data_IF_754405739655
#
_entry.id   IF_754405739655
#
_cell.length_a   1.000
_cell.length_b   1.000
_cell.length_c   1.000
_cell.angle_alpha   90.00
_cell.angle_beta   90.00
_cell.angle_gamma   90.00
#
_symmetry.space_group_name_H-M   'P 1'
#
loop_
_entity.id
_entity.type
_entity.pdbx_description
1 polymer ?
#
# COMPACT_ATOMS: atom_id res chain seq x y z
N UNK A 1 5.02 14.64 27.02
CA UNK A 1 5.38 13.82 28.47
C UNK A 1 6.02 12.10 28.21
N UNK A 2 7.37 11.80 28.38
CA UNK A 2 8.15 10.95 27.94
C UNK A 2 7.36 9.76 28.73
N UNK A 3 6.41 8.63 28.40
CA UNK A 3 6.56 7.73 28.90
C UNK A 3 7.35 6.74 29.26
N UNK A 4 7.41 6.51 30.50
CA UNK A 4 8.98 5.62 31.28
C UNK A 4 8.55 4.15 30.79
N UNK A 5 7.09 3.97 30.36
CA UNK A 5 6.60 2.42 29.91
C UNK A 5 6.82 2.38 28.45
N UNK A 6 7.43 2.85 27.46
CA UNK A 6 7.56 2.22 26.12
C UNK A 6 8.68 2.33 26.08
N UNK A 7 8.64 0.74 25.57
CA UNK A 7 10.37 0.60 24.68
C UNK A 7 10.31 0.60 23.54
N UNK A 8 11.48 1.12 22.71
CA UNK A 8 11.67 0.73 21.26
C UNK A 8 12.08 0.22 21.15
N UNK A 9 12.19 -0.90 20.47
CA UNK A 9 13.11 -2.29 20.22
C UNK A 9 12.86 -2.65 18.66
N UNK A 10 14.04 -2.77 18.25
CA UNK A 10 14.38 -3.14 16.60
C UNK A 10 13.02 -4.18 16.19
N UNK A 11 12.65 -3.84 14.95
CA UNK A 11 11.29 -4.48 14.12
C UNK A 11 11.89 -5.77 13.76
N UNK A 12 11.20 -6.77 13.40
CA UNK A 12 11.54 -8.10 13.24
C UNK A 12 11.06 -8.25 12.40
N UNK A 13 11.15 -7.83 10.62
CA UNK A 13 10.47 -8.41 9.41
C UNK A 13 10.12 -10.02 9.32
N UNK A 14 10.87 -10.69 9.33
CA UNK A 14 10.55 -11.80 9.75
C UNK A 14 9.28 -12.26 10.51
N UNK A 15 9.11 -12.32 11.81
CA UNK A 15 8.26 -12.06 12.67
C UNK A 15 6.89 -11.69 11.91
N UNK A 16 6.88 -10.43 11.86
CA UNK A 16 5.69 -10.26 11.07
C UNK A 16 5.05 -10.78 9.92
N UNK A 17 6.47 -11.19 9.24
CA UNK A 17 5.91 -12.14 7.89
C UNK A 17 5.11 -13.52 8.36
N UNK A 18 5.58 -14.01 9.32
CA UNK A 18 5.35 -15.36 9.76
C UNK A 18 3.74 -15.22 10.33
N UNK A 19 3.86 -14.05 10.81
CA UNK A 19 2.16 -13.68 11.52
C UNK A 19 1.53 -13.39 10.92
N UNK A 20 1.72 -12.76 9.41
CA UNK A 20 0.80 -12.79 8.23
C UNK A 20 -0.11 -13.62 7.87
N UNK A 21 1.08 -14.58 7.77
CA UNK A 21 1.00 -15.71 7.02
C UNK A 21 0.10 -16.82 8.16
N UNK A 22 0.15 -16.76 9.08
CA UNK A 22 -0.43 -17.57 10.16
C UNK A 22 -2.03 -17.26 10.48
N UNK A 23 -2.50 -15.66 9.87
CA UNK A 23 -3.51 -14.99 10.27
C UNK A 23 -4.30 -15.11 8.74
N UNK A 24 -3.45 -15.49 7.36
CA UNK A 24 -3.44 -15.39 5.73
C UNK A 24 -4.40 -17.28 5.98
N UNK A 25 -3.77 -18.19 7.14
CA UNK A 25 -4.34 -19.79 7.19
C UNK A 25 -5.33 -19.40 7.97
N UNK A 26 -5.35 -18.79 8.70
CA UNK A 26 -6.90 -18.63 9.55
C UNK A 26 -8.18 -18.52 8.43
N UNK A 27 -7.60 -17.40 7.86
CA UNK A 27 -8.37 -16.69 6.53
C UNK A 27 -9.03 -17.74 5.79
N UNK A 28 -8.10 -18.55 4.99
CA UNK A 28 -8.69 -19.93 4.40
C UNK A 28 -9.02 -21.24 4.90
N UNK A 29 -9.72 -20.95 6.43
CA UNK A 29 -10.47 -22.05 7.01
C UNK A 29 -11.81 -21.36 6.67
N UNK A 30 -12.33 -20.46 6.55
CA UNK A 30 -13.51 -19.05 6.11
C UNK A 30 -13.71 -19.54 4.60
N UNK A 31 -12.80 -18.97 3.67
CA UNK A 31 -13.03 -18.82 2.31
C UNK A 31 -12.04 -19.25 1.47
N UNK A 32 -12.69 -19.61 0.57
CA UNK A 32 -11.68 -20.43 -0.72
C UNK A 32 -10.05 -19.45 -1.36
N UNK A 33 -8.76 -19.76 -1.64
CA UNK A 33 -8.01 -19.16 -1.81
C UNK A 33 -8.50 -18.32 -2.80
N UNK A 34 -9.14 -18.20 -3.99
CA UNK A 34 -9.66 -17.34 -4.73
C UNK A 34 -10.66 -16.31 -4.25
N UNK A 35 -11.14 -16.41 -3.14
CA UNK A 35 -11.75 -15.13 -2.33
C UNK A 35 -11.32 -14.51 -1.45
N UNK A 36 -9.42 -14.82 -1.32
CA UNK A 36 -8.63 -14.31 -0.47
C UNK A 36 -7.57 -13.33 -1.37
N UNK A 37 -7.53 -12.22 -1.03
CA UNK A 37 -6.34 -10.98 -1.73
C UNK A 37 -5.72 -10.37 -0.71
N UNK A 38 -4.83 -10.70 -0.77
CA UNK A 38 -3.45 -10.36 0.16
C UNK A 38 -3.08 -9.29 -0.43
N UNK A 39 -3.79 -8.03 0.49
CA UNK A 39 -3.39 -6.29 -0.26
C UNK A 39 -1.53 -5.45 0.69
N UNK A 40 -1.77 -5.93 1.88
CA UNK A 40 -0.56 -5.71 2.30
C UNK A 40 -0.31 -6.79 3.39
N UNK A 41 1.25 -6.66 3.98
CA UNK A 41 1.11 -7.61 5.01
C UNK A 41 0.56 -7.82 6.45
N UNK A 42 -0.56 -6.62 6.44
CA UNK A 42 -1.00 -6.36 7.75
C UNK A 42 -2.59 -6.48 6.94
N UNK A 43 -2.72 -6.47 6.26
CA UNK A 43 -3.94 -6.32 5.29
C UNK A 43 -4.43 -7.37 4.04
N UNK A 44 -5.89 -7.59 4.11
CA UNK A 44 -6.31 -7.99 3.35
C UNK A 44 -8.04 -8.06 2.88
N UNK A 45 -8.45 -8.63 1.78
CA UNK A 45 -9.73 -8.50 1.73
C UNK A 45 -9.97 -9.99 1.36
N UNK A 46 -11.40 -9.93 1.66
CA UNK A 46 -12.09 -11.49 1.99
C UNK A 46 -13.28 -11.24 0.60
N UNK A 47 -13.84 -12.00 -0.14
CA UNK A 47 -14.99 -11.95 -0.60
C UNK A 47 -16.07 -13.07 0.40
N UNK A 48 -16.55 -12.73 1.21
CA UNK A 48 -17.57 -13.71 1.88
C UNK A 48 -19.07 -14.51 1.26
N UNK A 49 -19.59 -13.15 0.23
CA UNK A 49 -20.19 -13.66 -0.41
C UNK A 49 -21.24 -15.01 -0.07
N UNK A 50 -20.41 -15.81 -0.87
CA UNK A 50 -20.44 -17.51 -0.98
C UNK A 50 -20.19 -18.38 0.93
N UNK A 51 -19.52 -17.56 0.76
CA UNK A 51 -18.89 -18.11 2.45
C UNK A 51 -19.55 -18.34 3.76
N UNK A 52 -20.24 -17.07 4.13
CA UNK A 52 -20.54 -16.31 5.69
C UNK A 52 -22.13 -17.54 6.04
N UNK A 53 -22.86 -17.98 4.63
CA UNK A 53 -24.12 -18.28 4.82
C UNK A 53 -23.75 -20.07 5.49
N UNK A 54 -22.65 -20.41 5.12
CA UNK A 54 -22.08 -21.88 6.02
C UNK A 54 -22.07 -22.13 6.94
N UNK A 55 -22.00 -21.07 7.89
CA UNK A 55 -21.82 -20.32 9.45
C UNK A 55 -23.19 -20.52 10.12
N UNK A 56 -24.41 -20.77 9.70
CA UNK A 56 -25.50 -19.86 10.10
C UNK A 56 -25.59 -18.76 10.59
N UNK A 57 -25.13 -18.05 10.28
CA UNK A 57 -25.03 -16.44 10.53
C UNK A 57 -25.15 -15.17 9.99
N UNK A 58 -25.13 -14.37 10.63
CA UNK A 58 -25.15 -12.59 9.75
C UNK A 58 -23.51 -12.91 9.31
N UNK A 59 -23.45 -11.85 8.74
CA UNK A 59 -22.27 -11.77 8.09
C UNK A 59 -21.10 -10.77 9.40
N UNK A 60 -22.17 -10.44 9.96
CA UNK A 60 -21.13 -9.70 11.58
C UNK A 60 -20.90 -10.45 12.34
N UNK A 61 -21.86 -11.39 12.60
CA UNK A 61 -21.50 -12.70 13.16
C UNK A 61 -20.26 -13.17 12.92
N UNK A 62 -20.78 -13.59 11.90
CA UNK A 62 -19.19 -14.17 11.04
C UNK A 62 -18.12 -13.58 11.07
N UNK A 63 -18.05 -12.12 10.98
CA UNK A 63 -16.83 -11.34 11.09
C UNK A 63 -16.02 -11.26 12.18
N UNK A 64 -17.09 -11.26 13.97
CA UNK A 64 -17.16 -11.28 15.06
C UNK A 64 -16.26 -12.64 15.21
N UNK A 65 -16.58 -13.63 14.54
CA UNK A 65 -15.89 -15.40 15.28
C UNK A 65 -14.72 -15.02 14.69
N UNK A 66 -14.48 -14.73 13.29
CA UNK A 66 -13.27 -14.72 12.59
C UNK A 66 -12.26 -13.78 13.64
N UNK A 67 -12.59 -12.57 13.79
CA UNK A 67 -11.99 -11.70 14.53
C UNK A 67 -11.08 -12.16 15.96
N UNK A 68 -12.57 -13.12 17.08
CA UNK A 68 -12.01 -13.86 17.86
C UNK A 68 -11.16 -14.96 17.83
N UNK A 69 -11.03 -15.67 16.71
CA UNK A 69 -9.96 -16.67 16.33
C UNK A 69 -8.90 -16.24 16.19
N UNK A 70 -8.59 -14.99 15.39
CA UNK A 70 -7.27 -14.32 15.05
C UNK A 70 -6.81 -13.90 16.16
N UNK A 71 -7.70 -13.66 17.24
CA UNK A 71 -6.77 -13.34 18.91
C UNK A 71 -6.81 -14.07 19.39
N UNK A 72 -7.49 -15.27 19.32
CA UNK A 72 -6.92 -16.31 20.23
C UNK A 72 -5.61 -17.16 19.87
N UNK A 73 -5.41 -17.82 18.67
CA UNK A 73 -4.45 -18.42 17.75
C UNK A 73 -3.49 -17.25 17.83
N UNK A 74 -3.40 -15.87 17.66
CA UNK A 74 -2.13 -15.10 17.34
C UNK A 74 -1.67 -13.88 18.49
N UNK A 75 -2.72 -13.55 19.53
CA UNK A 75 -2.79 -12.72 20.20
C UNK A 75 -2.74 -11.30 19.52
N UNK A 76 -3.09 -11.24 18.05
CA UNK A 76 -3.49 -9.36 18.29
C UNK A 76 -4.94 -9.39 17.27
N UNK A 77 -5.04 -8.53 17.66
CA UNK A 77 -6.49 -7.56 17.76
C UNK A 77 -6.41 -7.20 16.60
N UNK A 78 -7.32 -7.76 15.48
CA UNK A 78 -7.68 -6.69 13.87
C UNK A 78 -9.13 -6.03 14.16
N UNK A 79 -9.39 -5.16 13.00
CA UNK A 79 -10.64 -4.27 13.20
C UNK A 79 -10.69 -4.58 11.59
N UNK A 80 -11.95 -5.04 11.31
CA UNK A 80 -13.07 -5.42 9.85
C UNK A 80 -13.68 -4.14 9.85
N UNK A 81 -13.85 -4.23 8.03
CA UNK A 81 -14.80 -3.27 7.30
C UNK A 81 -15.52 -4.39 6.88
N UNK A 82 -16.95 -4.05 6.40
CA UNK A 82 -17.90 -5.00 5.64
C UNK A 82 -18.98 -3.69 4.61
N UNK A 83 -18.33 -4.14 3.75
CA UNK A 83 -19.17 -3.44 2.69
C UNK A 83 -19.58 -4.44 1.62
N UNK A 84 -20.18 -3.44 0.61
CA UNK A 84 -20.38 -4.03 -0.74
C UNK A 84 -19.62 -3.99 -1.76
N UNK A 85 -18.44 -3.48 -1.73
CA UNK A 85 -17.35 -3.69 -2.55
C UNK A 85 -16.09 -3.80 -1.68
N UNK A 86 -15.21 -3.73 -2.16
CA UNK A 86 -13.58 -3.39 -1.75
C UNK A 86 -13.24 -2.24 -1.11
N UNK A 87 -13.73 -0.95 -1.63
CA UNK A 87 -13.41 0.26 -1.17
C UNK A 87 -14.34 0.58 -0.31
N UNK A 88 -15.73 0.37 -0.31
CA UNK A 88 -16.57 0.59 1.41
C UNK A 88 -16.00 -0.01 2.20
N UNK A 89 -15.94 -1.34 2.12
CA UNK A 89 -15.10 -2.22 3.07
C UNK A 89 -13.94 -2.04 3.45
N UNK A 90 -12.88 -1.46 3.12
CA UNK A 90 -11.55 -0.63 3.09
C UNK A 90 -11.96 0.96 4.10
N UNK A 91 -13.44 1.56 3.40
CA UNK A 91 -13.46 2.97 3.60
C UNK A 91 -13.92 2.84 5.71
N UNK A 92 -15.07 1.80 5.37
CA UNK A 92 -15.65 1.41 6.61
C UNK A 92 -14.60 0.91 8.02
N UNK A 93 -13.78 0.29 7.59
CA UNK A 93 -12.43 -0.08 8.04
C UNK A 93 -11.76 1.16 8.76
N UNK A 94 -11.02 1.72 7.69
CA UNK A 94 -10.40 2.77 8.49
C UNK A 94 -10.88 4.13 9.24
N UNK A 95 -12.28 4.19 8.93
CA UNK A 95 -12.88 5.49 9.59
C UNK A 95 -13.41 5.21 10.19
N UNK A 96 -14.54 4.26 10.23
CA UNK A 96 -15.53 3.53 11.68
C UNK A 96 -14.99 2.16 12.30
N UNK A 97 -14.40 1.20 11.96
CA UNK A 97 -14.08 0.26 12.71
C UNK A 97 -12.84 0.30 13.52
N UNK A 98 -11.69 1.02 13.28
CA UNK A 98 -10.46 0.80 13.89
C UNK A 98 -11.20 1.99 15.16
N UNK A 99 -12.19 3.29 15.19
CA UNK A 99 -12.59 3.73 16.09
C UNK A 99 -13.90 3.14 16.79
N UNK A 100 -14.45 1.98 16.71
CA UNK A 100 -15.68 1.44 17.29
C UNK A 100 -15.03 0.51 18.22
N UNK A 101 -15.80 0.50 19.37
CA UNK A 101 -15.08 -0.66 20.80
C UNK A 101 -15.26 -1.95 20.18
N UNK A 102 -15.81 -2.45 18.94
CA UNK A 102 -16.00 -3.80 18.26
C UNK A 102 -14.80 -4.10 17.44
N UNK A 103 -14.50 -2.87 17.11
CA UNK A 103 -13.54 -3.36 15.88
C UNK A 103 -13.79 -3.64 14.92
N UNK A 104 -15.26 -3.19 14.71
CA UNK A 104 -15.84 -3.77 13.22
C UNK A 104 -17.10 -2.66 12.64
N UNK A 105 -16.80 -2.28 11.48
CA UNK A 105 -17.89 -1.64 10.82
C UNK A 105 -18.68 -2.20 9.52
N UNK A 106 -19.69 -1.85 9.29
CA UNK A 106 -20.43 -2.13 7.93
C UNK A 106 -20.95 -0.75 7.60
N UNK A 107 -20.42 -0.56 6.28
CA UNK A 107 -20.96 0.42 5.48
C UNK A 107 -21.65 -0.27 3.95
N UNK A 108 -23.09 0.69 3.45
CA UNK A 108 -23.85 -0.22 2.27
C UNK A 108 -23.72 0.84 1.37
N UNK A 109 -24.05 0.66 0.14
CA UNK A 109 -24.26 1.56 -0.83
C UNK A 109 -25.01 2.93 -0.35
N UNK A 110 -25.84 2.69 0.34
CA UNK A 110 -27.30 3.68 0.99
C UNK A 110 -26.61 4.26 2.12
N UNK A 111 -25.41 4.21 2.66
CA UNK A 111 -24.89 4.97 3.91
C UNK A 111 -23.94 5.87 2.76
N UNK A 112 -23.53 6.18 1.95
CA UNK A 112 -22.83 6.44 1.01
C UNK A 112 -22.65 8.39 0.92
N UNK A 113 -24.20 8.73 1.10
CA UNK A 113 -24.42 9.90 1.17
C UNK A 113 -24.05 10.59 2.76
N UNK A 114 -24.45 9.70 3.41
CA UNK A 114 -24.21 9.71 5.33
C UNK A 114 -22.55 10.20 5.57
N UNK A 115 -21.65 8.66 5.61
CA UNK A 115 -21.39 8.14 5.69
C UNK A 115 -20.06 8.74 4.94
N UNK A 116 -19.74 8.29 3.68
CA UNK A 116 -18.79 8.55 2.82
C UNK A 116 -18.37 9.87 2.74
N UNK A 117 -19.43 10.93 1.80
CA UNK A 117 -19.47 12.19 1.37
C UNK A 117 -19.20 13.32 2.37
N UNK A 118 -19.04 13.26 3.52
CA UNK A 118 -18.39 14.14 4.64
C UNK A 118 -17.10 13.91 4.95
N UNK A 119 -16.78 12.71 4.63
CA UNK A 119 -15.04 12.87 4.40
C UNK A 119 -14.04 14.19 3.87
N UNK A 120 -13.63 14.37 5.04
CA UNK A 120 -12.52 15.81 4.99
C UNK A 120 -11.50 15.37 5.92
N UNK A 121 -10.32 15.65 5.79
CA UNK A 121 -10.03 15.95 4.75
C UNK A 121 -9.74 14.95 4.03
N UNK A 122 -9.48 15.16 2.17
CA UNK A 122 -9.19 14.12 1.50
C UNK A 122 -8.42 12.73 2.10
N UNK A 123 -7.27 13.58 1.88
CA UNK A 123 -6.47 12.28 2.44
C UNK A 123 -6.93 11.44 2.91
N UNK A 124 -7.49 11.26 3.78
CA UNK A 124 -8.01 10.97 4.75
C UNK A 124 -8.81 9.61 4.12
N UNK A 125 -9.20 9.67 2.87
CA UNK A 125 -9.77 8.65 1.93
C UNK A 125 -9.21 7.92 1.02
N UNK A 126 -9.53 6.53 1.03
CA UNK A 126 -8.10 5.81 0.09
C UNK A 126 -8.35 5.93 -1.37
N UNK A 127 -6.88 5.83 -1.77
CA UNK A 127 -6.50 5.85 -3.20
C UNK A 127 -6.24 7.97 -2.95
N UNK A 128 -6.63 8.84 -2.27
CA UNK A 128 -6.08 9.85 -1.88
C UNK A 128 -4.86 10.66 -1.52
N UNK A 129 -3.23 10.70 -1.97
CA UNK A 129 -2.47 11.84 -1.34
C UNK A 129 -2.62 12.39 -1.13
N UNK A 130 -1.54 13.48 -0.22
CA UNK A 130 -1.56 15.04 0.42
C UNK A 130 -1.42 15.70 -1.00
N UNK A 131 -0.56 15.08 -2.06
CA UNK A 131 -0.70 16.18 -3.34
C UNK A 131 -1.74 16.16 -4.59
N UNK A 132 -2.06 14.94 -4.38
CA UNK A 132 -4.36 14.69 -4.79
C UNK A 132 -4.89 15.69 -4.74
N UNK A 133 -5.04 15.57 -3.15
CA UNK A 133 -5.83 16.50 -2.00
C UNK A 133 -5.41 17.88 -2.29
N UNK A 134 -4.21 18.33 -2.68
CA UNK A 134 -3.83 19.99 -2.78
C UNK A 134 -4.13 20.30 -4.44
N UNK A 135 -4.20 19.57 -5.50
CA UNK A 135 -4.91 19.65 -6.79
C UNK A 135 -6.21 19.61 -6.61
N UNK A 136 -6.89 18.80 -5.75
CA UNK A 136 -8.26 18.94 -5.73
C UNK A 136 -8.71 20.54 -4.71
N UNK A 137 -8.00 20.39 -3.71
CA UNK A 137 -8.87 21.82 -3.23
C UNK A 137 -8.44 23.17 -4.10
N UNK A 138 -7.15 22.97 -4.74
CA UNK A 138 -7.38 24.24 -5.65
C UNK A 138 -8.36 24.48 -6.66
N UNK A 139 -9.54 23.36 -6.84
CA UNK A 139 -11.14 23.22 -7.70
C UNK A 139 -11.89 23.70 -6.80
N UNK A 140 -11.69 23.50 -5.79
CA UNK A 140 -13.20 23.85 -4.74
C UNK A 140 -13.76 22.17 -4.14
N UNK A 141 -12.60 21.66 -4.37
CA UNK A 141 -13.29 20.16 -3.72
C UNK A 141 -12.71 19.57 -2.65
N UNK A 142 -13.15 20.13 -1.40
CA UNK A 142 -12.51 19.48 -0.44
C UNK A 142 -13.18 18.54 0.43
N UNK A 143 -14.45 18.22 -0.21
CA UNK A 143 -14.65 16.49 1.02
C UNK A 143 -15.26 15.80 -0.49
N UNK A 144 -15.23 14.70 -0.24
CA UNK A 144 -15.59 13.24 -1.02
C UNK A 144 -16.81 13.54 -1.43
N UNK A 145 -18.07 14.00 -0.62
CA UNK A 145 -19.49 14.81 -1.47
C UNK A 145 -18.79 15.89 -2.49
N UNK A 146 -18.02 16.39 -2.68
CA UNK A 146 -17.36 17.68 -3.74
C UNK A 146 -17.35 17.09 -4.52
N UNK A 147 -16.32 16.12 -4.35
CA UNK A 147 -15.88 15.14 -5.41
C UNK A 147 -16.53 14.16 -6.40
N UNK A 148 -17.54 13.72 -5.80
CA UNK A 148 -19.02 13.11 -5.85
C UNK A 148 -19.82 13.60 -6.87
N UNK A 149 -19.85 15.12 -6.42
CA UNK A 149 -20.58 15.65 -7.61
C UNK A 149 -19.68 16.74 -8.05
N UNK A 150 -18.41 17.02 -8.65
CA UNK A 150 -17.66 17.19 -9.39
C UNK A 150 -18.09 17.25 -10.77
N UNK A 151 -18.02 17.52 -11.72
CA UNK A 151 -17.85 17.13 -13.50
C UNK A 151 -16.93 15.90 -13.92
N UNK A 152 -17.49 14.91 -13.88
CA UNK A 152 -16.68 14.10 -13.89
C UNK A 152 -15.35 14.29 -15.19
N UNK A 153 -15.79 14.57 -16.71
CA UNK A 153 -14.78 14.88 -17.79
C UNK A 153 -13.79 16.05 -17.33
N UNK A 154 -14.00 17.12 -16.23
CA UNK A 154 -12.67 17.31 -16.11
C UNK A 154 -11.90 16.74 -14.66
N UNK A 155 -12.04 16.07 -13.95
CA UNK A 155 -10.94 14.90 -13.31
C UNK A 155 -10.62 14.07 -14.08
N UNK A 156 -11.29 13.63 -15.25
CA UNK A 156 -10.82 12.35 -16.22
C UNK A 156 -9.37 13.68 -17.20
N UNK A 157 -9.94 14.96 -17.75
CA UNK A 157 -8.95 15.76 -18.19
C UNK A 157 -7.61 15.80 -17.49
N UNK A 158 -7.86 16.18 -15.57
CA UNK A 158 -6.61 16.74 -15.17
C UNK A 158 -6.09 15.83 -14.60
N UNK A 159 -6.92 14.05 -14.61
CA UNK A 159 -6.19 13.38 -14.21
C UNK A 159 -6.37 12.26 -14.89
N UNK A 160 -6.58 12.10 -15.75
CA UNK A 160 -6.83 11.16 -16.37
C UNK A 160 -7.80 10.19 -16.02
N UNK A 161 -7.07 8.42 -15.50
CA UNK A 161 -7.51 7.14 -15.35
C UNK A 161 -8.16 7.11 -13.76
N UNK A 162 -6.92 8.10 -13.42
CA UNK A 162 -7.16 8.10 -11.67
C UNK A 162 -8.48 9.06 -11.74
N UNK A 163 -8.27 10.18 -12.12
CA UNK A 163 -9.86 11.24 -12.09
C UNK A 163 -10.74 9.98 -12.50
N UNK A 164 -11.09 9.06 -12.99
CA UNK A 164 -12.06 8.69 -13.39
C UNK A 164 -12.64 7.99 -12.18
N UNK A 165 -11.43 6.61 -11.78
CA UNK A 165 -11.49 6.12 -10.42
C UNK A 165 -12.01 6.64 -9.20
N UNK A 166 -11.51 7.99 -9.44
CA UNK A 166 -11.37 8.82 -7.79
C UNK A 166 -13.45 9.16 -7.83
N UNK A 167 -13.86 9.57 -9.41
CA UNK A 167 -15.07 9.79 -9.21
C UNK A 167 -15.86 8.72 -8.92
N UNK A 168 -15.68 7.69 -9.45
CA UNK A 168 -16.49 6.75 -9.24
C UNK A 168 -16.29 5.86 -7.72
N UNK A 169 -15.10 6.10 -7.14
CA UNK A 169 -15.26 5.54 -5.89
C UNK A 169 -15.78 6.81 -4.51
N UNK A 170 -15.50 8.23 -5.21
CA UNK A 170 -16.55 9.17 -4.09
C UNK A 170 -18.24 9.05 -4.31
N UNK A 171 -18.41 8.28 -5.19
CA UNK A 171 -20.06 7.45 -5.30
C UNK A 171 -19.81 6.40 -4.67
N UNK A 172 -19.04 5.80 -4.42
CA UNK A 172 -19.19 4.48 -3.70
C UNK A 172 -18.99 3.24 -4.43
N UNK A 173 -18.81 3.58 -6.04
CA UNK A 173 -18.45 2.50 -7.05
C UNK A 173 -17.11 1.86 -7.25
N UNK A 174 -17.13 0.79 -6.50
CA UNK A 174 -15.41 0.08 -6.91
C UNK A 174 -15.58 -1.30 -7.43
N UNK A 175 -15.37 -1.15 -9.21
CA UNK A 175 -15.19 -2.24 -9.81
C UNK A 175 -14.34 -3.69 -9.73
N UNK A 176 -13.71 -3.23 -8.60
CA UNK A 176 -12.43 -4.15 -8.26
C UNK A 176 -13.11 -5.43 -8.04
N UNK A 177 -12.28 -6.70 -8.00
CA UNK A 177 -13.07 -7.74 -7.24
C UNK A 177 -11.79 -8.13 -6.76
N UNK A 178 -12.21 -9.34 -5.65
CA UNK A 178 -11.16 -9.84 -4.85
C UNK A 178 -10.65 -11.47 -5.68
N UNK A 179 -11.31 -11.40 -6.58
CA UNK A 179 -10.99 -13.12 -7.51
C UNK A 179 -10.49 -12.83 -8.70
N UNK A 180 -10.08 -11.19 -8.76
CA UNK A 180 -9.63 -10.60 -10.23
C UNK A 180 -7.53 -10.30 -9.47
N UNK A 181 -6.62 -11.16 -9.99
CA UNK A 181 -5.65 -10.52 -9.25
C UNK A 181 -4.96 -9.98 -10.28
N UNK A 182 -4.28 -9.19 -9.73
CA UNK A 182 -3.12 -8.14 -10.86
C UNK A 182 -1.98 -9.11 -11.40
N UNK A 183 -1.70 -9.17 -12.73
CA UNK A 183 -0.87 -9.36 -13.28
C UNK A 183 0.41 -8.25 -13.24
N UNK A 184 1.38 -8.51 -12.69
CA UNK A 184 2.87 -7.81 -13.01
C UNK A 184 3.25 -7.53 -14.47
N UNK A 185 3.18 -7.40 -15.34
CA UNK A 185 3.72 -6.72 -16.24
C UNK A 185 5.39 -6.91 -16.25
N UNK A 186 5.46 -5.95 -15.69
CA UNK A 186 6.76 -5.02 -15.76
C UNK A 186 7.68 -5.70 -14.28
N UNK A 187 7.94 -6.43 -14.08
CA UNK A 187 8.51 -6.82 -12.33
C UNK A 187 9.42 -6.06 -12.34
N UNK A 188 9.60 -5.48 -11.07
CA UNK A 188 10.67 -4.54 -10.45
C UNK A 188 11.45 -5.08 -8.89
N UNK A 189 12.62 -5.58 -9.29
CA UNK A 189 13.48 -5.35 -7.80
C UNK A 189 14.05 -4.26 -7.58
N UNK A 190 13.02 -4.04 -6.01
CA UNK A 190 13.90 -2.90 -5.48
C UNK A 190 14.82 -3.13 -3.99
N UNK A 191 15.54 -2.42 -3.67
CA UNK A 191 16.30 -2.66 -2.47
C UNK A 191 16.53 -0.66 -2.32
N UNK A 192 15.91 0.17 -1.20
CA UNK A 192 15.74 1.34 -0.30
C UNK A 192 16.76 1.34 1.37
N UNK A 193 17.24 2.21 1.56
CA UNK A 193 17.44 2.36 3.00
C UNK A 193 17.92 4.01 3.51
N UNK A 194 16.88 4.05 4.37
CA UNK A 194 17.00 5.16 5.32
C UNK A 194 18.08 5.18 6.30
N UNK A 195 19.17 6.63 6.01
CA UNK A 195 20.17 6.32 6.34
C UNK A 195 20.29 6.63 7.94
N UNK A 196 21.14 6.41 8.85
CA UNK A 196 20.60 6.96 10.45
C UNK A 196 21.53 8.33 10.88
N UNK A 197 22.35 8.81 10.04
CA UNK A 197 23.16 9.97 9.90
C UNK A 197 23.10 10.47 8.77
N UNK A 198 23.77 11.61 8.35
CA UNK A 198 23.63 12.08 6.82
C UNK A 198 25.00 11.97 6.59
N UNK A 199 25.35 11.08 5.19
CA UNK A 199 26.20 10.82 4.43
C UNK A 199 27.26 11.44 4.08
N UNK A 200 28.50 11.90 3.85
CA UNK A 200 28.99 12.23 2.15
C UNK A 200 29.27 11.14 1.06
N UNK A 201 29.25 12.15 0.12
CA UNK A 201 29.03 11.16 -0.73
C UNK A 201 29.61 9.97 -1.19
N UNK A 202 31.44 10.20 -0.77
CA UNK A 202 31.99 8.79 -0.69
C UNK A 202 31.73 7.70 0.28
N UNK A 203 31.32 8.05 1.37
CA UNK A 203 30.38 7.15 2.32
C UNK A 203 29.04 6.28 1.27
N UNK A 204 28.61 7.47 1.31
CA UNK A 204 27.26 6.81 0.28
C UNK A 204 27.39 5.37 -0.72
N UNK A 205 28.85 5.54 -1.48
CA UNK A 205 28.71 4.28 -1.98
C UNK A 205 28.82 2.97 -1.52
N UNK A 206 29.32 2.94 -0.02
CA UNK A 206 29.59 1.54 -0.08
C UNK A 206 28.28 1.22 0.22
N UNK A 207 27.04 2.10 0.64
CA UNK A 207 26.03 1.59 1.25
C UNK A 207 25.32 1.58 -0.39
N UNK A 208 25.72 2.51 -1.18
CA UNK A 208 24.69 2.04 -2.20
C UNK A 208 25.22 0.50 -3.18
N UNK A 209 26.65 0.01 -2.84
CA UNK A 209 27.47 -1.51 -3.22
C UNK A 209 26.30 -2.33 -2.45
N UNK A 210 26.24 -1.77 -1.52
CA UNK A 210 25.57 -3.45 -0.16
C UNK A 210 24.09 -3.03 -0.47
N UNK A 211 23.21 -1.75 -1.42
CA UNK A 211 21.86 -1.89 -2.05
C UNK A 211 21.90 -3.19 -3.05
N UNK A 212 23.18 -2.59 -3.77
CA UNK A 212 23.16 -3.33 -5.45
C UNK A 212 23.30 -4.59 -5.42
N UNK A 213 23.88 -5.14 -3.86
CA UNK A 213 24.74 -6.74 -3.90
C UNK A 213 23.11 -7.45 -3.61
N UNK A 214 22.76 -6.88 -2.79
CA UNK A 214 21.21 -7.22 -2.34
C UNK A 214 20.04 -7.51 -3.70
N UNK A 215 19.82 -6.45 -4.23
CA UNK A 215 19.33 -6.74 -6.21
C UNK A 215 19.57 -7.48 -6.70
N UNK A 216 21.15 -7.32 -7.10
CA UNK A 216 21.24 -8.44 -8.03
C UNK A 216 21.61 -9.61 -7.28
N UNK A 217 21.90 -10.06 -6.19
CA UNK A 217 21.56 -11.29 -5.70
C UNK A 217 19.96 -12.18 -5.79
N UNK A 218 19.23 -11.15 -5.72
CA UNK A 218 17.70 -11.45 -5.95
C UNK A 218 17.65 -11.43 -7.51
N UNK A 219 17.82 -11.03 -8.26
CA UNK A 219 17.50 -11.22 -9.82
C UNK A 219 18.35 -12.41 -10.06
N UNK A 220 19.43 -12.80 -9.67
CA UNK A 220 20.09 -14.33 -9.73
C UNK A 220 19.30 -14.81 -8.88
N UNK A 221 18.68 -15.18 -8.07
CA UNK A 221 18.09 -16.01 -7.20
C UNK A 221 16.39 -16.81 -8.06
N UNK A 222 15.73 -15.46 -8.89
CA UNK A 222 14.98 -15.42 -9.46
C UNK A 222 15.10 -16.22 -10.90
N UNK A 223 16.34 -16.04 -11.19
CA UNK A 223 16.63 -16.29 -12.66
C UNK A 223 16.09 -15.53 -13.75
N UNK A 224 16.63 -13.71 -13.45
CA UNK A 224 15.96 -12.65 -14.26
C UNK A 224 17.45 -11.93 -13.94
N UNK A 225 16.74 -11.05 -15.66
CA UNK A 225 18.15 -10.38 -16.24
C UNK A 225 17.44 -8.60 -15.77
N UNK A 226 17.95 -7.41 -15.59
CA UNK A 226 17.85 -5.87 -15.44
C UNK A 226 18.48 -5.40 -16.71
N UNK A 227 17.11 -4.88 -17.46
CA UNK A 227 17.62 -4.00 -18.56
C UNK A 227 17.64 -2.33 -18.27
N UNK A 228 16.52 -1.87 -17.46
CA UNK A 228 16.10 -1.16 -16.92
C UNK A 228 16.79 -0.70 -15.22
N UNK A 229 17.72 0.21 -15.09
CA UNK A 229 18.18 0.56 -13.81
C UNK A 229 17.66 1.99 -13.22
N UNK A 230 17.12 2.00 -12.18
CA UNK A 230 16.62 2.87 -11.64
C UNK A 230 17.78 3.24 -10.32
N UNK A 231 17.45 4.56 -9.96
CA UNK A 231 18.35 4.94 -8.64
C UNK A 231 17.57 6.21 -8.12
N UNK A 232 17.82 6.39 -6.74
CA UNK A 232 17.58 7.83 -6.14
C UNK A 232 18.39 8.11 -4.83
N UNK A 233 18.72 9.37 -5.02
CA UNK A 233 19.16 9.91 -3.70
C UNK A 233 18.79 10.87 -3.08
N UNK A 234 18.39 10.99 -1.83
CA UNK A 234 17.23 12.06 -1.12
C UNK A 234 18.55 12.95 -0.31
N UNK A 235 18.47 14.35 -0.05
CA UNK A 235 19.09 14.68 0.17
C UNK A 235 18.95 14.88 1.75
N UNK A 236 19.62 15.51 2.87
CA UNK A 236 19.18 15.51 4.64
C UNK A 236 18.47 17.03 4.39
N UNK A 237 18.62 18.28 3.56
CA UNK A 237 18.04 19.32 3.49
C UNK A 237 16.41 19.10 2.79
N UNK A 238 16.64 17.83 2.17
CA UNK A 238 15.32 17.60 1.30
C UNK A 238 15.47 17.60 -0.10
N UNK A 239 14.29 17.23 -0.79
CA UNK A 239 14.95 16.80 -2.23
C UNK A 239 15.74 15.80 -2.63
N UNK A 240 16.10 15.84 -3.69
CA UNK A 240 17.09 14.30 -4.14
C UNK A 240 16.96 14.47 -5.30
N UNK A 241 17.99 13.08 -6.41
CA UNK A 241 18.10 13.01 -7.16
C UNK A 241 17.31 11.49 -7.85
N UNK A 242 16.60 11.38 -8.65
CA UNK A 242 16.00 10.41 -9.63
C UNK A 242 16.96 9.87 -11.15
N UNK A 243 17.41 9.04 -11.23
CA UNK A 243 17.68 9.11 -12.42
C UNK A 243 17.31 7.56 -13.55
N UNK A 244 17.27 7.20 -14.52
CA UNK A 244 17.13 5.98 -15.03
C UNK A 244 17.78 5.66 -16.07
N UNK A 245 18.17 4.63 -16.12
CA UNK A 245 19.23 4.38 -17.38
C UNK A 245 18.87 2.65 -18.13
N UNK A 246 18.65 2.71 -19.35
CA UNK A 246 18.58 1.92 -20.23
C UNK A 246 19.69 0.71 -20.39
N UNK A 247 20.19 -0.12 -20.18
CA UNK A 247 21.33 -0.86 -20.40
C UNK A 247 20.96 -1.35 -21.92
N UNK A 248 21.93 -1.75 -22.67
CA UNK A 248 22.29 -2.49 -23.91
C UNK A 248 21.80 -3.84 -23.60
N UNK A 249 23.00 -4.53 -23.24
CA UNK A 249 22.22 -5.52 -22.67
C UNK A 249 22.12 -6.10 -21.15
N UNK A 250 21.21 -6.73 -21.24
CA UNK A 250 20.89 -7.06 -20.28
C UNK A 250 21.28 -7.33 -18.94
N UNK A 251 21.81 -7.43 -17.56
CA UNK A 251 22.61 -7.67 -16.53
C UNK A 251 21.72 -8.24 -15.52
N UNK A 252 22.67 -9.01 -14.17
CA UNK A 252 22.84 -9.33 -13.48
C UNK A 252 23.72 -9.51 -12.10
N UNK A 253 25.06 -8.70 -12.72
CA UNK A 253 25.83 -8.42 -12.54
C UNK A 253 25.93 -7.20 -11.53
N UNK A 254 26.61 -7.08 -10.18
CA UNK A 254 26.58 -5.91 -9.24
C UNK A 254 27.99 -5.22 -10.03
N UNK A 255 28.99 -5.50 -10.61
CA UNK A 255 29.75 -4.78 -11.51
C UNK A 255 28.52 -3.89 -12.67
N UNK A 256 28.06 -4.13 -13.04
CA UNK A 256 27.57 -3.80 -14.66
C UNK A 256 26.70 -2.36 -13.63
N UNK A 257 25.63 -2.99 -13.00
CA UNK A 257 25.02 -2.33 -12.12
C UNK A 257 25.68 -0.86 -11.65
N UNK A 258 26.66 -1.31 -11.01
CA UNK A 258 27.62 -0.05 -9.90
C UNK A 258 28.36 0.61 -11.00
N UNK A 259 28.79 0.39 -12.25
CA UNK A 259 29.27 1.42 -13.03
C UNK A 259 28.24 2.21 -13.42
N UNK A 260 27.21 1.72 -14.04
CA UNK A 260 26.17 2.72 -14.50
C UNK A 260 25.52 3.83 -12.95
N UNK A 261 25.23 3.81 -12.04
CA UNK A 261 24.76 4.65 -11.29
C UNK A 261 26.33 5.63 -10.72
N UNK A 262 27.48 4.54 -10.14
CA UNK A 262 28.33 5.18 -9.94
C UNK A 262 28.77 6.34 -11.10
N UNK A 263 29.11 5.90 -12.09
CA UNK A 263 29.22 6.86 -13.22
C UNK A 263 28.44 8.13 -13.23
N UNK A 264 26.77 8.47 -12.87
CA UNK A 264 25.94 9.58 -12.69
C UNK A 264 26.41 10.00 -11.48
N UNK A 265 26.19 9.35 -10.35
CA UNK A 265 26.56 9.68 -8.80
C UNK A 265 27.83 10.53 -9.04
N UNK A 266 28.94 10.32 -9.75
CA UNK A 266 30.08 11.16 -9.85
C UNK A 266 29.45 12.62 -10.94
N UNK A 267 28.88 12.28 -11.28
CA UNK A 267 28.89 13.91 -12.25
C UNK A 267 27.48 14.71 -11.51
N UNK A 268 27.14 14.16 -10.65
CA UNK A 268 26.04 14.59 -9.71
C UNK A 268 26.75 15.47 -8.41
N UNK A 269 27.68 14.82 -8.23
CA UNK A 269 28.12 15.52 -7.03
C UNK A 269 29.32 16.49 -7.22
N UNK A 270 29.56 16.74 -8.35
CA UNK A 270 30.61 17.91 -9.08
C UNK A 270 29.23 19.10 -9.04
N UNK A 271 28.27 18.69 -9.27
CA UNK A 271 26.83 19.67 -8.85
C UNK A 271 26.30 20.27 -7.74
N UNK A 272 26.24 19.47 -6.94
CA UNK A 272 25.95 19.89 -5.58
C UNK A 272 27.46 20.52 -4.55
#
# INVERSE_FOLDING_TARGET
>A
PHRNDIYIINPSMRKYLNVSVAISKIALRYVPPEDLHQYSIDEFFMDVTDSYHRFNSTVFAFCKRFQNEILEETGIHCTIGIGSNMLLSKVAMDIEAKHSENGIAEWRYQDVPEKLWPIQPLRDFWGINKRTEKKLNKRGIFTIGDLAKYPYHYLKRDFGVLGIDMHLHANGIDQSKVREKYKVTNPSICKSQILMRDYQFEESKVVMQELIEDVASRLRAEKKLARTIHFSFGYAEGGGIHKQYTLEDPTNLERDIFKVINYFANRLSILA
#
